data_IF_595308712108
#
_entry.id   IF_595308712108
#
_cell.length_a   1.000
_cell.length_b   1.000
_cell.length_c   1.000
_cell.angle_alpha   90.00
_cell.angle_beta   90.00
_cell.angle_gamma   90.00
#
_symmetry.space_group_name_H-M   'P 1'
#
loop_
_entity.id
_entity.type
_entity.pdbx_description
1 polymer ?
#
# COMPACT_ATOMS: atom_id res chain seq x y z
N UNK A 1 26.60 -18.46 -22.45
CA UNK A 1 25.77 -18.28 -21.81
C UNK A 1 25.58 -17.04 -21.83
N UNK A 2 24.59 -16.07 -22.71
CA UNK A 2 24.56 -14.74 -22.48
C UNK A 2 24.22 -14.16 -20.77
N UNK A 3 25.05 -13.24 -20.20
CA UNK A 3 24.30 -12.51 -18.74
C UNK A 3 23.09 -11.64 -20.15
N UNK A 4 21.77 -12.29 -19.46
CA UNK A 4 20.58 -11.30 -19.83
C UNK A 4 21.12 -9.88 -19.29
N UNK A 5 21.42 -8.87 -19.68
CA UNK A 5 21.88 -7.81 -19.21
C UNK A 5 20.31 -6.75 -19.06
N UNK A 6 19.42 -7.40 -18.15
CA UNK A 6 18.54 -6.41 -17.85
C UNK A 6 18.94 -4.94 -17.45
N UNK A 7 18.77 -3.89 -18.29
CA UNK A 7 18.81 -2.69 -18.54
C UNK A 7 17.55 -1.93 -18.03
N UNK A 8 17.98 -2.04 -16.22
CA UNK A 8 17.26 -1.61 -15.65
C UNK A 8 16.55 -0.26 -15.51
N UNK A 9 15.16 0.40 -16.06
CA UNK A 9 15.21 2.01 -15.95
C UNK A 9 14.34 2.18 -14.62
N UNK A 10 15.66 2.54 -13.35
CA UNK A 10 15.80 2.69 -12.94
C UNK A 10 14.20 4.27 -12.43
N UNK A 11 13.98 5.39 -13.89
CA UNK A 11 13.15 5.86 -12.97
C UNK A 11 11.60 5.15 -13.17
N UNK A 12 11.40 4.22 -14.25
CA UNK A 12 10.31 3.08 -13.93
C UNK A 12 9.68 2.85 -12.96
N UNK A 13 10.81 2.03 -12.59
CA UNK A 13 10.77 1.38 -10.80
C UNK A 13 10.69 2.52 -9.15
N UNK A 14 11.53 3.74 -9.44
CA UNK A 14 10.73 5.02 -8.94
C UNK A 14 9.22 5.29 -9.25
N UNK A 15 8.59 5.24 -10.29
CA UNK A 15 7.27 5.34 -10.54
C UNK A 15 6.22 4.21 -9.88
N UNK A 16 6.79 3.21 -10.35
CA UNK A 16 5.95 2.14 -9.90
C UNK A 16 6.15 1.89 -7.71
N UNK A 17 7.19 2.70 -7.66
CA UNK A 17 7.14 2.55 -6.28
C UNK A 17 6.48 3.24 -5.48
N UNK A 18 6.54 4.93 -5.94
CA UNK A 18 5.17 6.28 -5.98
C UNK A 18 4.27 5.61 -5.95
N UNK A 19 3.84 4.81 -7.00
CA UNK A 19 1.91 4.13 -7.05
C UNK A 19 1.60 3.53 -6.31
N UNK A 20 2.83 2.42 -5.58
CA UNK A 20 2.76 1.68 -4.48
C UNK A 20 1.79 2.81 -3.22
N UNK A 21 2.62 3.23 -2.90
CA UNK A 21 3.00 4.49 -1.93
C UNK A 21 1.25 5.39 -1.71
N UNK A 22 1.30 6.05 -3.29
CA UNK A 22 -0.30 6.38 -3.79
C UNK A 22 -1.39 5.91 -3.42
N UNK A 23 -1.43 4.39 -3.54
CA UNK A 23 -2.58 3.29 -3.49
C UNK A 23 -2.70 3.32 -2.19
N UNK A 24 -1.86 3.00 -1.34
CA UNK A 24 -1.58 2.91 0.43
C UNK A 24 -2.48 4.07 0.82
N UNK A 25 -2.01 5.13 0.83
CA UNK A 25 -2.91 6.45 0.99
C UNK A 25 -3.98 6.73 0.94
N UNK A 26 -4.55 6.08 -0.30
CA UNK A 26 -5.62 6.49 -0.92
C UNK A 26 -6.41 5.38 0.08
N UNK A 27 -6.46 4.11 0.21
CA UNK A 27 -6.83 3.05 1.12
C UNK A 27 -7.26 3.28 2.75
N UNK A 28 -6.05 4.09 3.00
CA UNK A 28 -5.69 4.69 4.47
C UNK A 28 -6.70 5.67 4.98
N UNK A 29 -7.06 6.98 3.76
CA UNK A 29 -7.77 7.90 3.58
C UNK A 29 -9.27 7.17 3.02
N UNK A 30 -9.30 6.07 2.51
CA UNK A 30 -11.10 5.81 2.72
C UNK A 30 -10.75 5.31 3.71
N UNK A 31 -10.34 4.29 4.96
CA UNK A 31 -10.58 3.81 5.87
C UNK A 31 -11.27 4.83 6.77
N UNK A 32 -10.01 5.83 7.27
CA UNK A 32 -10.48 7.15 8.13
C UNK A 32 -11.62 7.80 7.89
N UNK A 33 -12.09 8.26 6.55
CA UNK A 33 -13.18 9.17 6.37
C UNK A 33 -14.27 8.52 6.15
N UNK A 34 -14.54 7.03 4.92
CA UNK A 34 -15.51 6.51 4.74
C UNK A 34 -15.84 5.59 5.62
N UNK A 35 -15.24 4.95 6.45
CA UNK A 35 -15.73 3.88 7.25
C UNK A 35 -15.86 4.49 8.48
N UNK A 36 -15.23 5.36 8.82
CA UNK A 36 -14.67 5.73 10.48
C UNK A 36 -16.19 6.54 10.77
N UNK A 37 -17.07 7.54 9.16
CA UNK A 37 -17.86 7.98 8.97
C UNK A 37 -19.13 7.25 9.14
N UNK A 38 -19.16 5.95 9.25
CA UNK A 38 -19.95 4.83 9.07
C UNK A 38 -20.69 4.87 10.67
N UNK A 39 -21.62 5.74 11.21
CA UNK A 39 -22.37 5.08 12.83
C UNK A 39 -23.84 4.48 12.82
N UNK A 40 -23.71 3.15 12.25
CA UNK A 40 -24.76 1.91 12.21
C UNK A 40 -24.66 1.88 13.27
N UNK A 41 -25.32 2.39 14.03
CA UNK A 41 -25.45 2.83 15.77
C UNK A 41 -26.75 2.78 16.10
N UNK A 42 -27.39 1.82 17.31
CA UNK A 42 -28.86 1.84 16.90
C UNK A 42 -29.74 3.21 16.88
N UNK A 43 -28.76 4.66 17.35
CA UNK A 43 -29.56 5.90 17.20
C UNK A 43 -29.85 6.56 16.00
N UNK A 44 -29.35 5.79 15.12
CA UNK A 44 -29.42 6.34 13.27
C UNK A 44 -30.27 4.86 12.81
N UNK A 45 -30.61 3.68 13.17
CA UNK A 45 -31.02 2.52 12.79
C UNK A 45 -32.26 2.38 13.06
N UNK A 46 -32.38 2.62 14.64
CA UNK A 46 -33.85 2.59 15.01
C UNK A 46 -33.75 1.28 15.99
N UNK A 47 -33.95 1.36 17.78
CA UNK A 47 -34.13 0.24 18.13
C UNK A 47 -34.31 -1.33 17.51
N UNK A 48 -34.96 -1.71 17.20
CA UNK A 48 -35.47 -2.77 15.90
C UNK A 48 -33.98 -3.38 15.64
N UNK A 49 -33.37 -2.39 14.83
CA UNK A 49 -32.23 -2.94 14.05
C UNK A 49 -30.99 -2.79 14.46
N UNK A 50 -30.47 -2.29 16.02
CA UNK A 50 -29.56 -2.55 16.49
C UNK A 50 -29.11 -3.83 16.26
N UNK A 51 -29.08 -5.00 15.95
CA UNK A 51 -28.57 -6.13 16.14
C UNK A 51 -28.17 -6.07 14.70
N UNK A 52 -28.92 -5.55 13.68
CA UNK A 52 -28.20 -5.49 12.33
C UNK A 52 -27.13 -4.75 12.51
N UNK A 53 -27.32 -3.51 12.78
CA UNK A 53 -26.41 -2.73 12.71
C UNK A 53 -24.67 -2.81 13.28
N UNK A 54 -25.33 -3.68 14.39
CA UNK A 54 -23.98 -4.21 15.28
C UNK A 54 -23.37 -5.29 13.98
N UNK A 55 -24.27 -6.17 13.25
CA UNK A 55 -23.54 -7.00 12.49
C UNK A 55 -22.97 -6.20 11.03
N UNK A 56 -23.43 -5.35 10.39
CA UNK A 56 -22.72 -4.61 9.64
C UNK A 56 -21.36 -3.38 9.87
N UNK A 57 -21.85 -3.40 11.40
CA UNK A 57 -20.45 -3.02 11.86
C UNK A 57 -19.15 -3.93 11.86
N UNK A 58 -19.39 -5.08 12.49
CA UNK A 58 -18.66 -5.93 12.81
C UNK A 58 -17.95 -6.50 10.79
N UNK A 59 -18.95 -6.51 9.88
CA UNK A 59 -18.23 -6.62 8.87
C UNK A 59 -17.55 -5.93 8.41
N UNK A 60 -17.53 -4.52 8.73
CA UNK A 60 -17.05 -3.31 7.98
C UNK A 60 -15.92 -3.35 9.00
N UNK A 61 -15.82 -3.35 10.62
CA UNK A 61 -14.17 -3.38 11.16
C UNK A 61 -13.26 -4.43 10.25
N UNK A 62 -14.13 -5.82 9.92
CA UNK A 62 -13.12 -7.04 9.34
C UNK A 62 -13.01 -6.29 7.83
N UNK A 63 -13.49 -5.49 7.27
CA UNK A 63 -12.92 -5.50 5.90
C UNK A 63 -11.93 -4.14 6.23
N UNK A 64 -11.89 -3.06 7.25
CA UNK A 64 -10.99 -1.86 7.59
C UNK A 64 -9.63 -3.08 7.48
N UNK A 65 -9.72 -3.68 8.54
CA UNK A 65 -8.46 -4.61 8.64
C UNK A 65 -8.14 -5.18 7.36
N UNK A 66 -8.33 -5.93 6.90
CA UNK A 66 -7.83 -6.27 5.74
C UNK A 66 -7.19 -5.22 4.63
N UNK A 67 -8.14 -4.20 4.45
CA UNK A 67 -7.43 -2.95 3.82
C UNK A 67 -6.43 -2.36 4.62
N UNK A 68 -6.48 -2.40 5.74
CA UNK A 68 -5.21 -1.76 6.47
C UNK A 68 -4.04 -3.11 6.04
N UNK A 69 -4.07 -4.62 6.17
CA UNK A 69 -3.06 -5.09 5.65
C UNK A 69 -2.46 -4.80 4.65
N UNK A 70 -3.53 -4.53 3.40
CA UNK A 70 -3.38 -4.16 1.83
C UNK A 70 -2.25 -3.08 1.97
N UNK A 71 -2.81 -1.76 2.64
CA UNK A 71 -2.36 -0.39 2.56
C UNK A 71 -0.69 -0.71 3.17
N UNK A 72 -0.61 -1.59 4.10
CA UNK A 72 0.86 -1.70 4.39
C UNK A 72 1.24 -2.67 3.83
N UNK A 73 0.91 -3.67 3.06
CA UNK A 73 1.79 -4.44 1.63
C UNK A 73 2.27 -3.89 0.58
N UNK A 74 1.38 -2.73 0.36
CA UNK A 74 1.82 -1.40 -0.64
C UNK A 74 2.83 -1.08 -0.24
N UNK A 75 2.77 -0.62 0.91
CA UNK A 75 4.28 0.45 1.91
C UNK A 75 5.26 -0.46 1.62
N UNK A 76 5.13 -1.80 2.11
CA UNK A 76 6.06 -2.97 2.31
C UNK A 76 6.77 -2.79 1.03
N UNK A 77 6.01 -3.03 -0.14
CA UNK A 77 6.11 -3.21 -1.68
C UNK A 77 7.52 -2.40 -2.19
N UNK A 78 7.08 -0.47 -1.92
CA UNK A 78 7.74 0.12 -1.88
C UNK A 78 8.91 0.11 -1.54
N UNK A 79 8.78 0.26 -0.24
CA UNK A 79 9.75 0.34 0.47
C UNK A 79 11.04 -0.91 -0.06
N UNK A 80 10.71 -2.09 0.05
CA UNK A 80 11.54 -3.13 -1.13
C UNK A 80 12.14 -2.83 -2.33
N UNK A 81 11.50 -2.28 -3.30
CA UNK A 81 11.33 -1.61 -4.40
C UNK A 81 12.36 -0.56 -4.70
N UNK A 82 12.51 1.02 -3.51
CA UNK A 82 13.54 1.40 -2.86
C UNK A 82 14.46 0.71 -2.69
N UNK A 83 14.42 0.20 -1.79
CA UNK A 83 15.98 -0.34 -1.39
C UNK A 83 16.77 -1.39 -2.26
N UNK A 84 15.73 -1.54 -3.27
CA UNK A 84 16.83 -2.42 -4.43
C UNK A 84 17.36 -1.71 -5.41
N UNK A 85 16.59 -0.39 -5.27
CA UNK A 85 17.05 1.04 -6.32
C UNK A 85 18.47 1.18 -5.52
N UNK A 86 18.63 2.23 -4.63
CA UNK A 86 19.66 1.89 -3.68
C UNK A 86 20.81 1.46 -3.99
N UNK A 87 20.51 -0.10 -3.97
CA UNK A 87 22.06 -1.43 -4.43
C UNK A 87 22.47 -1.34 -5.35
N UNK A 88 21.38 -1.14 -6.59
CA UNK A 88 21.33 -1.02 -7.94
C UNK A 88 22.60 0.34 -8.37
N UNK A 89 22.29 1.65 -8.04
CA UNK A 89 22.88 2.88 -8.24
C UNK A 89 24.25 2.64 -7.55
N UNK A 90 24.20 1.82 -6.65
CA UNK A 90 25.97 1.95 -5.99
C UNK A 90 26.41 0.79 -6.81
N UNK A 91 26.07 -0.74 -7.17
CA UNK A 91 26.98 -1.15 -7.77
C UNK A 91 27.00 -0.45 -9.28
N UNK A 92 26.03 -0.01 -9.93
CA UNK A 92 26.77 1.53 -10.65
C UNK A 92 27.70 2.13 -10.67
N UNK A 93 27.74 3.19 -9.93
CA UNK A 93 28.51 3.65 -9.41
C UNK A 93 30.03 2.87 -9.21
N UNK A 94 29.79 1.88 -8.48
CA UNK A 94 31.22 1.22 -8.28
C UNK A 94 31.52 0.53 -9.29
N UNK A 95 30.92 0.06 -10.48
CA UNK A 95 31.17 -0.43 -11.95
C UNK A 95 32.12 0.47 -12.31
N UNK A 96 31.67 1.81 -12.82
CA UNK A 96 32.00 2.90 -13.59
C UNK A 96 33.66 3.59 -12.69
N UNK A 97 33.27 3.61 -11.65
CA UNK A 97 34.78 3.58 -10.89
C UNK A 97 35.98 2.90 -10.99
N UNK A 98 35.23 1.67 -11.75
CA UNK A 98 36.84 0.44 -11.93
C UNK A 98 37.04 0.60 -13.47
N UNK A 99 36.05 1.49 -14.04
CA UNK A 99 36.22 1.72 -15.69
C UNK A 99 36.79 2.57 -16.18
N UNK A 100 37.00 3.46 -15.39
CA UNK A 100 37.37 5.57 -15.69
C UNK A 100 38.82 5.08 -14.91
#
# INVERSE_FOLDING_TARGET
>A
MGRQQLYLDVAALHSVADCFEATAADIDTAIRIRLGGLAFDGRVAGRDHVAAGEEMRRALDGWASELTRWSRANTEIAAALRGGLVRYEHAETSAADRVG
#
